data_IF_456878014442
#
_entry.id   IF_456878014442
#
_cell.length_a   1.000
_cell.length_b   1.000
_cell.length_c   1.000
_cell.angle_alpha   90.00
_cell.angle_beta   90.00
_cell.angle_gamma   90.00
#
_symmetry.space_group_name_H-M   'P 1'
#
loop_
_entity.id
_entity.type
_entity.pdbx_description
1 polymer ?
#
# COMPACT_ATOMS: atom_id res chain seq x y z
N UNK A 1 -2.39 -28.70 3.86
CA UNK A 1 -1.41 -28.49 4.71
C UNK A 1 -0.03 -27.93 4.25
N UNK A 2 0.95 -28.71 3.48
CA UNK A 2 2.19 -28.39 2.95
C UNK A 2 2.04 -27.09 2.05
N UNK A 3 1.04 -26.65 1.17
CA UNK A 3 0.90 -25.90 0.27
C UNK A 3 0.75 -24.42 1.04
N UNK A 4 -0.30 -24.61 2.22
CA UNK A 4 -0.48 -23.51 3.33
C UNK A 4 0.85 -23.10 4.25
N UNK A 5 1.80 -24.34 4.67
CA UNK A 5 3.31 -23.78 5.18
C UNK A 5 4.03 -22.98 4.31
N UNK A 6 4.20 -23.31 3.29
CA UNK A 6 4.68 -22.35 2.18
C UNK A 6 4.19 -21.32 2.10
N UNK A 7 3.07 -20.90 1.79
CA UNK A 7 2.76 -19.61 1.56
C UNK A 7 3.26 -19.00 2.93
N UNK A 8 2.51 -19.58 4.34
CA UNK A 8 2.88 -18.87 5.61
C UNK A 8 4.18 -18.26 5.54
N UNK A 9 5.16 -19.27 5.07
CA UNK A 9 6.58 -18.98 5.16
C UNK A 9 7.10 -18.11 4.13
N UNK A 10 6.79 -17.87 3.01
CA UNK A 10 6.71 -17.01 1.93
C UNK A 10 6.22 -15.16 2.44
N UNK A 11 4.96 -15.70 3.31
CA UNK A 11 4.34 -14.07 3.70
C UNK A 11 5.64 -13.99 4.80
N UNK A 12 6.23 -14.44 5.74
CA UNK A 12 7.18 -13.99 6.89
C UNK A 12 8.14 -13.64 6.18
N UNK A 13 8.32 -14.15 5.07
CA UNK A 13 10.02 -13.62 4.47
C UNK A 13 9.66 -12.24 3.81
N UNK A 14 8.31 -11.76 3.26
CA UNK A 14 7.69 -10.94 2.66
C UNK A 14 8.07 -9.40 3.77
N UNK A 15 7.14 -9.94 4.78
CA UNK A 15 7.24 -8.75 6.10
C UNK A 15 8.11 -9.12 6.63
N UNK A 16 9.53 -9.55 7.16
CA UNK A 16 10.46 -9.22 7.42
C UNK A 16 10.71 -8.33 7.91
N UNK A 17 11.17 -7.51 8.86
CA UNK A 17 11.72 -6.43 9.32
C UNK A 17 13.06 -6.27 9.06
N UNK A 18 13.40 -4.89 8.99
CA UNK A 18 14.92 -4.30 8.89
C UNK A 18 15.84 -5.19 9.64
N UNK A 19 15.22 -4.88 10.74
CA UNK A 19 16.16 -5.72 12.11
C UNK A 19 16.30 -6.96 11.83
N UNK A 20 15.61 -7.69 11.02
CA UNK A 20 16.02 -9.20 10.58
C UNK A 20 16.47 -8.95 9.43
N UNK A 21 16.84 -8.35 9.05
CA UNK A 21 17.60 -7.99 7.54
C UNK A 21 17.26 -7.76 6.22
N UNK A 22 15.60 -7.33 6.32
CA UNK A 22 15.30 -7.03 5.36
C UNK A 22 15.67 -5.66 5.19
N UNK A 23 15.77 -5.25 3.53
CA UNK A 23 16.19 -4.21 2.99
C UNK A 23 15.50 -2.98 2.89
N UNK A 24 14.01 -3.52 2.86
CA UNK A 24 13.05 -2.34 2.52
C UNK A 24 12.37 -1.71 3.78
N UNK A 25 12.19 -1.13 4.52
CA UNK A 25 11.11 -0.31 5.33
C UNK A 25 9.92 -0.92 5.43
N UNK A 26 8.77 -1.17 6.25
CA UNK A 26 7.61 -1.05 6.46
C UNK A 26 6.90 -0.55 5.67
N UNK A 27 6.63 1.01 5.80
CA UNK A 27 6.57 2.14 5.10
C UNK A 27 6.34 1.85 3.65
N UNK A 28 7.50 1.54 3.24
CA UNK A 28 7.73 1.45 1.48
C UNK A 28 7.09 -0.04 1.28
N UNK A 29 7.50 -1.28 2.11
CA UNK A 29 6.54 -2.68 1.72
C UNK A 29 4.84 -2.26 1.66
N UNK A 30 4.25 -1.61 2.67
CA UNK A 30 2.85 -1.27 2.71
C UNK A 30 2.75 -0.35 1.74
N UNK A 31 3.26 0.77 1.21
CA UNK A 31 3.43 1.78 -0.04
C UNK A 31 3.10 0.69 -1.17
N UNK A 32 4.14 -0.23 -1.41
CA UNK A 32 4.26 -0.85 -2.71
C UNK A 32 2.90 -2.06 -2.93
N UNK A 33 2.71 -2.70 -1.42
CA UNK A 33 1.18 -3.33 -1.31
C UNK A 33 0.42 -2.67 -2.21
N UNK A 34 0.19 -1.24 -1.78
CA UNK A 34 -1.41 -0.06 -1.66
C UNK A 34 -1.13 0.02 -3.43
N UNK A 35 0.26 0.25 -3.98
CA UNK A 35 -0.43 0.42 -5.36
C UNK A 35 -0.34 -0.92 -6.26
N UNK A 36 0.14 -1.84 -5.84
CA UNK A 36 0.02 -2.93 -6.82
C UNK A 36 -1.65 -2.73 -6.35
N UNK A 37 -2.34 -2.99 -5.28
CA UNK A 37 -3.78 -3.42 -5.22
C UNK A 37 -4.14 -2.40 -5.75
N UNK A 38 -4.08 -1.36 -6.08
CA UNK A 38 -4.28 -0.14 -7.01
C UNK A 38 -4.67 -0.49 -8.48
N UNK A 39 -3.46 -1.20 -9.23
CA UNK A 39 -3.38 -1.20 -10.49
C UNK A 39 -3.98 -2.21 -10.36
N UNK A 40 -4.23 -3.66 -9.53
CA UNK A 40 -4.82 -4.80 -10.15
C UNK A 40 -6.53 -4.21 -9.69
N UNK A 41 -7.26 -2.86 -9.37
CA UNK A 41 -8.03 -2.48 -8.98
C UNK A 41 -9.16 -3.36 -7.75
N UNK A 42 -7.97 -3.82 -6.77
CA UNK A 42 -8.41 -4.30 -5.28
C UNK A 42 -8.90 -3.03 -4.36
N UNK A 43 -9.61 -2.65 -4.43
CA UNK A 43 -10.12 -1.70 -3.49
C UNK A 43 -9.98 -1.69 -1.83
N UNK A 44 -10.42 -2.65 -1.59
CA UNK A 44 -10.97 -3.19 -0.41
C UNK A 44 -8.92 -3.53 0.66
N UNK A 45 -8.13 -4.29 -0.67
CA UNK A 45 -7.03 -4.51 -0.10
C UNK A 45 -6.03 -3.25 -0.21
N UNK A 46 -5.99 -2.46 -1.17
CA UNK A 46 -5.57 -1.07 -1.55
C UNK A 46 -5.57 -0.42 -0.27
N UNK A 47 -7.02 -0.16 0.31
CA UNK A 47 -7.31 0.86 1.59
C UNK A 47 -6.58 0.35 3.06
N UNK A 48 -6.87 -1.00 3.19
CA UNK A 48 -6.21 -2.15 4.06
C UNK A 48 -4.58 -1.46 4.43
N UNK A 49 -3.66 -2.14 2.83
CA UNK A 49 -2.76 -2.29 3.43
C UNK A 49 -2.50 -0.27 2.87
N UNK A 50 -3.00 0.26 2.37
CA UNK A 50 -2.83 2.15 2.61
C UNK A 50 -2.89 2.46 3.94
N UNK A 51 -3.66 1.70 4.75
CA UNK A 51 -3.75 2.11 6.34
C UNK A 51 -2.36 1.51 7.29
N UNK A 52 -2.27 0.67 6.55
CA UNK A 52 -0.76 0.25 7.08
C UNK A 52 0.48 1.17 7.07
N UNK A 53 0.39 1.21 5.39
CA UNK A 53 1.26 2.86 5.56
C UNK A 53 1.21 3.96 6.34
N UNK A 54 -0.13 4.07 6.12
CA UNK A 54 -0.41 5.28 6.70
C UNK A 54 -0.10 5.46 8.61
N UNK A 55 -0.11 4.33 8.71
CA UNK A 55 0.63 4.01 10.30
C UNK A 55 1.97 3.57 10.78
N UNK A 56 2.69 3.48 9.29
CA UNK A 56 4.37 3.39 9.17
C UNK A 56 4.58 4.71 9.04
N UNK A 57 4.15 5.53 9.07
CA UNK A 57 4.55 7.13 8.75
C UNK A 57 4.01 7.45 6.88
N UNK A 58 3.32 6.82 6.10
CA UNK A 58 3.19 7.37 4.86
C UNK A 58 2.00 8.63 5.26
N UNK A 59 1.79 9.38 4.23
CA UNK A 59 1.02 10.30 3.82
C UNK A 59 0.01 10.54 2.58
N UNK A 60 -1.01 11.26 2.56
CA UNK A 60 -2.09 11.32 1.34
C UNK A 60 -0.87 12.08 -0.11
N UNK A 61 -0.01 12.70 0.41
CA UNK A 61 0.75 13.50 -0.83
C UNK A 61 1.99 12.00 -1.21
N UNK A 62 2.28 11.39 -0.13
CA UNK A 62 3.43 10.64 -0.54
C UNK A 62 2.58 9.39 -1.74
N UNK A 63 1.57 9.25 -1.42
CA UNK A 63 0.33 7.56 -2.05
C UNK A 63 -0.06 8.54 -3.40
N UNK A 64 -0.53 9.74 -3.39
CA UNK A 64 -0.79 10.85 -5.01
C UNK A 64 0.23 10.69 -5.57
N UNK A 65 1.77 11.33 -5.33
CA UNK A 65 2.36 10.78 -5.95
C UNK A 65 3.17 9.51 -6.51
N UNK A 66 2.93 8.44 -5.88
CA UNK A 66 3.19 6.71 -6.31
C UNK A 66 1.93 6.71 -7.16
N UNK A 67 0.32 7.26 -7.40
CA UNK A 67 -0.24 6.99 -8.08
C UNK A 67 -0.30 7.98 -9.13
N UNK A 68 0.53 8.84 -9.27
CA UNK A 68 1.30 9.50 -10.64
C UNK A 68 1.85 8.80 -11.60
N UNK A 69 3.17 7.99 -10.67
CA UNK A 69 3.74 7.10 -11.27
C UNK A 69 3.17 5.87 -12.03
N UNK A 70 2.01 5.41 -11.30
CA UNK A 70 0.79 4.20 -11.70
C UNK A 70 0.84 4.72 -12.81
N UNK A 71 -0.21 6.19 -12.85
CA UNK A 71 -0.73 6.05 -14.10
C UNK A 71 0.09 6.42 -15.26
N UNK A 72 1.36 6.83 -14.75
CA UNK A 72 2.30 7.42 -16.18
C UNK A 72 2.57 5.79 -16.85
N UNK A 73 2.47 4.53 -16.05
CA UNK A 73 2.56 3.58 -16.39
C UNK A 73 1.51 2.72 -16.82
N UNK A 74 0.38 2.82 -16.19
CA UNK A 74 -0.51 1.71 -16.45
C UNK A 74 -2.01 2.82 -16.77
N UNK A 75 -1.72 3.55 -17.05
CA UNK A 75 -2.77 4.84 -17.33
C UNK A 75 -3.61 5.62 -16.23
N UNK A 76 -4.96 6.59 -16.63
CA UNK A 76 -5.28 6.99 -16.23
C UNK A 76 -6.57 6.60 -15.35
N UNK A 77 -6.93 5.18 -16.03
CA UNK A 77 -7.80 4.91 -15.78
C UNK A 77 -7.81 4.18 -14.17
N UNK A 78 -6.67 3.87 -13.68
CA UNK A 78 -6.50 3.56 -12.36
C UNK A 78 -6.44 4.27 -11.10
N UNK A 79 -6.45 5.71 -12.07
CA UNK A 79 -6.65 6.64 -10.43
C UNK A 79 -8.20 6.57 -10.88
N UNK A 80 -8.88 6.75 -11.76
CA UNK A 80 -10.38 6.98 -11.65
C UNK A 80 -11.09 5.67 -11.20
N UNK A 81 -10.57 4.50 -11.13
CA UNK A 81 -11.50 3.50 -10.36
C UNK A 81 -10.90 3.52 -9.38
N UNK A 82 -10.00 3.29 -8.86
CA UNK A 82 -9.01 2.88 -7.50
C UNK A 82 -8.68 3.97 -6.71
N UNK A 83 -7.33 4.58 -7.52
CA UNK A 83 -6.59 5.36 -6.79
C UNK A 83 -6.79 6.57 -6.20
N UNK A 84 -7.54 7.25 -6.72
CA UNK A 84 -8.28 8.76 -6.15
C UNK A 84 -9.15 8.41 -5.13
N UNK A 85 -9.71 7.14 -4.53
CA UNK A 85 -10.55 6.75 -3.26
C UNK A 85 -9.54 6.25 -2.21
N UNK A 86 -8.49 5.71 -2.79
CA UNK A 86 -7.13 4.96 -1.58
C UNK A 86 -6.71 6.52 -1.29
N UNK A 87 -6.43 7.74 -1.95
CA UNK A 87 -5.76 8.80 -1.33
C UNK A 87 -6.93 9.91 -0.54
N UNK A 88 -8.17 9.84 -1.19
CA UNK A 88 -9.26 9.88 0.30
C UNK A 88 -9.03 9.48 1.04
N UNK A 89 -9.13 8.44 1.11
CA UNK A 89 -9.15 7.83 2.42
C UNK A 89 -8.32 7.80 3.61
N UNK A 90 -7.00 8.09 2.90
CA UNK A 90 -5.78 8.43 3.88
C UNK A 90 -5.96 9.69 3.80
N UNK A 91 -6.13 10.54 3.29
CA UNK A 91 -6.31 11.92 3.85
C UNK A 91 -7.43 11.98 5.05
N UNK A 92 -8.66 11.63 4.58
CA UNK A 92 -9.31 11.03 5.87
C UNK A 92 -9.09 10.59 7.21
N UNK A 93 -8.03 9.53 7.01
CA UNK A 93 -7.14 9.12 8.12
C UNK A 93 -6.68 10.57 8.74
N UNK A 94 -5.55 11.32 8.07
CA UNK A 94 -4.95 12.28 8.67
C UNK A 94 -5.45 13.49 8.83
N UNK A 95 -7.14 14.02 8.34
CA UNK A 95 -7.90 14.76 9.07
C UNK A 95 -8.26 14.53 10.64
N UNK A 96 -8.63 13.10 10.80
CA UNK A 96 -8.98 12.98 12.04
C UNK A 96 -8.10 12.83 12.92
N UNK A 97 -6.86 12.11 12.29
CA UNK A 97 -5.57 12.57 13.76
C UNK A 97 -5.32 13.78 14.18
N UNK A 98 -5.62 14.85 13.08
CA UNK A 98 -5.07 16.08 13.52
C UNK A 98 -6.59 16.59 14.08
N UNK A 99 -7.54 16.45 14.13
CA UNK A 99 -8.75 16.36 14.89
C UNK A 99 -8.69 15.78 16.50
#
# INVERSE_FOLDING_TARGET
RDRFVGYLRFREAVYRPQSEGAHLDMKTKELLYTVLDIVTGNLDGAKNHGHAAFRAGMTSGELAEACMQVMHVCGVTTWGTTGYKVVDYIAGLEKAKKG
#
